data_IF_569689285446
#
_entry.id   IF_569689285446
#
_cell.length_a   1.000
_cell.length_b   1.000
_cell.length_c   1.000
_cell.angle_alpha   90.00
_cell.angle_beta   90.00
_cell.angle_gamma   90.00
#
_symmetry.space_group_name_H-M   'P 1'
#
loop_
_entity.id
_entity.type
_entity.pdbx_description
1 polymer ?
#
# COMPACT_ATOMS: atom_id res chain seq x y z
N UNK A 1 5.54 2.67 -7.79
CA UNK A 1 6.14 1.79 -7.10
C UNK A 1 7.06 2.07 -5.85
N UNK A 2 6.66 1.93 -4.25
CA UNK A 2 7.12 2.66 -3.24
C UNK A 2 8.51 1.40 -2.78
N UNK A 3 9.21 1.83 -3.06
CA UNK A 3 10.28 0.15 -2.58
C UNK A 3 10.32 0.25 -1.21
N UNK A 4 10.55 1.24 -0.15
CA UNK A 4 11.41 1.53 0.98
C UNK A 4 9.68 2.63 1.73
N UNK A 5 9.03 2.13 2.01
CA UNK A 5 7.86 2.82 2.35
C UNK A 5 7.95 3.32 4.00
N UNK A 6 8.01 4.59 4.50
CA UNK A 6 8.11 4.92 5.91
C UNK A 6 6.59 4.93 6.46
N UNK A 7 7.28 5.06 8.15
CA UNK A 7 5.59 5.35 8.26
C UNK A 7 5.23 6.62 8.60
N UNK A 8 3.99 6.75 8.23
CA UNK A 8 3.24 8.28 8.19
C UNK A 8 3.27 8.42 6.76
N UNK A 9 4.24 7.87 5.75
CA UNK A 9 4.18 8.01 4.34
C UNK A 9 2.79 8.35 4.08
N UNK A 10 2.02 8.80 3.13
CA UNK A 10 0.44 8.76 2.20
C UNK A 10 1.22 8.19 0.90
N UNK A 11 0.30 6.95 0.54
CA UNK A 11 0.12 6.26 -0.31
C UNK A 11 -1.18 6.31 -1.09
N UNK A 12 -1.31 5.52 -2.47
CA UNK A 12 -2.33 4.93 -3.20
C UNK A 12 -1.74 3.68 -3.51
N UNK A 13 -2.81 2.56 -3.89
CA UNK A 13 -2.94 1.10 -3.76
C UNK A 13 -3.20 1.39 -5.18
N UNK A 14 -2.61 0.43 -5.71
CA UNK A 14 -2.81 0.09 -7.13
C UNK A 14 -2.33 -1.21 -7.54
N UNK A 15 -3.67 -1.98 -8.02
CA UNK A 15 -3.56 -3.62 -8.42
C UNK A 15 -4.07 -3.52 -9.81
N UNK A 16 -3.43 -4.47 -10.53
CA UNK A 16 -3.82 -5.19 -11.87
C UNK A 16 -5.29 -5.61 -11.73
N UNK A 17 -5.73 -5.29 -12.71
CA UNK A 17 -7.20 -5.94 -13.07
C UNK A 17 -7.99 -7.00 -12.88
N UNK A 18 -7.08 -7.73 -12.62
CA UNK A 18 -7.87 -9.58 -12.06
C UNK A 18 -7.56 -9.74 -10.97
N UNK A 19 -6.66 -8.33 -10.17
CA UNK A 19 -6.82 -8.93 -8.59
C UNK A 19 -8.01 -7.53 -7.89
N UNK A 20 -8.28 -6.33 -9.04
CA UNK A 20 -9.20 -5.09 -8.24
C UNK A 20 -10.42 -5.88 -7.38
N UNK A 21 -11.03 -6.98 -8.06
CA UNK A 21 -12.64 -7.34 -7.45
C UNK A 21 -12.39 -8.18 -6.27
N UNK A 22 -11.38 -8.80 -6.60
CA UNK A 22 -10.80 -9.20 -5.30
C UNK A 22 -10.59 -8.79 -4.27
N UNK A 23 -9.67 -7.73 -4.51
CA UNK A 23 -8.99 -6.79 -2.72
C UNK A 23 -9.79 -5.76 -2.94
N UNK A 24 -10.82 -5.21 -3.92
CA UNK A 24 -11.10 -3.82 -3.37
C UNK A 24 -11.11 -2.34 -3.04
N UNK A 25 -9.38 -3.03 -3.24
CA UNK A 25 -8.34 -1.77 -2.69
C UNK A 25 -7.52 -1.12 -3.94
N UNK A 26 -7.94 -1.44 -5.11
CA UNK A 26 -7.65 -0.22 -5.89
C UNK A 26 -7.73 1.30 -6.03
N UNK A 27 -6.75 2.01 -5.96
CA UNK A 27 -6.72 3.45 -6.14
C UNK A 27 -7.47 3.97 -4.55
N UNK A 28 -7.41 3.01 -3.85
CA UNK A 28 -7.44 3.24 -2.25
C UNK A 28 -6.28 4.47 -1.75
N UNK A 29 -6.54 5.06 -1.17
CA UNK A 29 -5.16 6.07 -0.41
C UNK A 29 -5.52 5.36 0.84
N UNK A 30 -4.40 5.81 1.40
CA UNK A 30 -3.91 5.47 3.11
C UNK A 30 -2.56 6.43 3.59
N UNK A 31 -2.16 6.03 4.93
CA UNK A 31 -0.98 6.06 5.34
C UNK A 31 -0.29 5.07 5.80
N UNK A 32 1.50 4.87 5.62
CA UNK A 32 1.89 3.61 5.93
C UNK A 32 2.32 3.48 7.34
N UNK A 33 1.58 2.51 8.15
CA UNK A 33 1.90 2.52 9.55
C UNK A 33 3.43 1.95 9.80
N UNK A 34 3.97 0.52 9.20
CA UNK A 34 5.13 -0.45 9.63
C UNK A 34 5.66 -0.37 7.93
N UNK A 35 6.54 -1.24 8.10
CA UNK A 35 7.11 -2.00 7.11
C UNK A 35 8.33 -3.08 6.97
N UNK A 36 7.80 -4.17 6.58
CA UNK A 36 8.48 -5.48 7.28
C UNK A 36 10.02 -5.38 6.58
N UNK A 37 11.01 -5.64 7.35
CA UNK A 37 12.25 -5.69 7.30
C UNK A 37 12.94 -6.79 6.95
N UNK A 38 12.44 -7.80 6.57
CA UNK A 38 12.55 -9.39 6.39
C UNK A 38 13.43 -9.55 4.89
N UNK A 39 14.26 -10.60 4.69
CA UNK A 39 14.25 -11.29 3.42
C UNK A 39 13.18 -11.68 2.74
N UNK A 40 12.89 -11.26 1.49
CA UNK A 40 11.73 -11.17 0.50
C UNK A 40 11.30 -10.31 0.03
N UNK A 41 9.76 -10.54 -0.34
CA UNK A 41 9.15 -9.66 -1.31
C UNK A 41 8.45 -8.70 0.59
N UNK A 42 8.96 -7.30 0.49
CA UNK A 42 8.52 -6.28 1.32
C UNK A 42 7.38 -6.05 1.31
N UNK A 43 6.20 -5.88 2.36
CA UNK A 43 4.86 -5.40 3.08
C UNK A 43 5.00 -4.48 3.70
N UNK A 44 4.08 -3.19 3.42
CA UNK A 44 4.08 -2.46 4.50
C UNK A 44 2.68 -2.82 4.93
N UNK A 45 2.37 -2.36 6.15
CA UNK A 45 0.74 -1.95 7.20
C UNK A 45 0.49 -1.01 6.50
N UNK A 46 -0.80 -0.88 6.01
CA UNK A 46 -1.31 0.83 5.40
C UNK A 46 -2.93 0.77 6.48
N UNK A 47 -2.61 2.00 7.16
CA UNK A 47 -4.06 2.83 7.26
C UNK A 47 -4.75 2.97 6.24
N UNK A 48 -6.06 2.89 6.24
CA UNK A 48 -7.11 3.45 5.22
C UNK A 48 -8.24 4.07 6.32
N UNK A 49 -7.85 4.36 7.55
CA UNK A 49 -8.93 5.41 8.36
C UNK A 49 -9.62 4.15 8.89
N UNK A 50 -10.89 3.29 7.65
CA UNK A 50 -11.67 2.39 8.53
C UNK A 50 -11.00 1.18 8.65
N UNK A 51 -9.71 1.32 8.10
CA UNK A 51 -9.11 -0.52 8.52
C UNK A 51 -7.93 -0.31 8.22
N UNK A 52 -7.04 -1.12 8.95
CA UNK A 52 -5.54 -1.13 8.53
C UNK A 52 -5.58 -3.16 7.51
N UNK A 53 -4.95 -2.52 6.69
CA UNK A 53 -4.22 -3.65 5.53
C UNK A 53 -2.52 -3.85 5.04
N UNK A 54 -2.32 -5.10 4.81
CA UNK A 54 -1.20 -5.59 4.63
C UNK A 54 -1.05 -5.46 2.72
N UNK A 55 -0.31 -5.06 2.83
CA UNK A 55 0.38 -4.46 1.28
C UNK A 55 1.55 -4.56 0.97
N UNK A 56 1.81 -5.44 -0.25
CA UNK A 56 3.04 -5.94 -1.10
C UNK A 56 3.33 -4.41 -1.40
N UNK A 57 4.79 -3.58 -1.09
CA UNK A 57 5.53 -2.76 -1.54
C UNK A 57 5.25 -2.72 -2.81
N UNK A 58 5.16 -3.76 -3.45
CA UNK A 58 5.10 -3.44 -5.54
C UNK A 58 3.63 -2.76 -5.77
N UNK A 59 2.71 -2.56 -4.93
CA UNK A 59 1.20 -2.28 -5.17
C UNK A 59 1.36 -0.72 -4.42
N UNK A 60 2.42 -0.08 -3.69
CA UNK A 60 2.50 1.07 -3.40
C UNK A 60 2.86 2.12 -4.17
N UNK A 61 1.85 3.32 -4.36
CA UNK A 61 2.37 4.23 -5.07
C UNK A 61 2.46 5.58 -4.37
N UNK A 62 3.49 6.68 -5.09
CA UNK A 62 3.20 8.17 -4.77
C UNK A 62 1.66 8.48 -4.44
N UNK A 63 1.35 9.05 -3.49
CA UNK A 63 -0.22 9.92 -4.09
C UNK A 63 0.10 10.74 -4.56
N UNK A 64 -0.75 10.84 -5.88
CA UNK A 64 -0.84 12.25 -6.72
C UNK A 64 -1.96 13.02 -6.08
N UNK A 65 -1.40 14.21 -5.59
CA UNK A 65 -2.31 15.20 -5.59
C UNK A 65 -2.45 16.14 -6.84
N UNK A 66 -3.66 15.86 -7.38
CA UNK A 66 -4.05 16.57 -8.96
C UNK A 66 -4.72 17.90 -8.46
#
# INVERSE_FOLDING_TARGET
>A
MIRHPKPGQAVELHYRQSLRQLTGLHLICGSVVTSGKGPGPRNALVDLGHKKVVVPCGQLFRRVVS
#
